data_IF_095755509245
#
_entry.id   IF_095755509245
#
_cell.length_a   1.000
_cell.length_b   1.000
_cell.length_c   1.000
_cell.angle_alpha   90.00
_cell.angle_beta   90.00
_cell.angle_gamma   90.00
#
_symmetry.space_group_name_H-M   'P 1'
#
loop_
_entity.id
_entity.type
_entity.pdbx_description
1 polymer ?
#
# COMPACT_ATOMS: atom_id res chain seq x y z
N UNK A 1 -32.82 -22.44 -19.50
CA UNK A 1 -31.91 -23.19 -19.20
C UNK A 1 -31.06 -22.51 -17.96
N UNK A 2 -30.88 -22.97 -17.48
CA UNK A 2 -30.56 -23.05 -15.72
C UNK A 2 -28.81 -22.62 -16.04
N UNK A 3 -28.40 -21.52 -16.05
CA UNK A 3 -26.83 -21.18 -16.10
C UNK A 3 -25.78 -22.16 -14.77
N UNK A 4 -25.74 -23.24 -14.84
CA UNK A 4 -24.64 -23.91 -14.17
C UNK A 4 -23.59 -22.99 -13.65
N UNK A 5 -24.15 -21.98 -12.36
CA UNK A 5 -23.17 -21.08 -11.99
C UNK A 5 -22.03 -22.52 -11.41
N UNK A 6 -20.79 -22.64 -11.88
CA UNK A 6 -19.90 -23.34 -11.45
C UNK A 6 -19.33 -22.51 -10.19
N UNK A 7 -19.35 -23.14 -8.92
CA UNK A 7 -18.76 -22.32 -7.76
C UNK A 7 -17.42 -22.30 -7.30
N UNK A 8 -16.77 -21.67 -7.23
CA UNK A 8 -15.31 -21.30 -7.70
C UNK A 8 -14.86 -21.55 -6.31
N UNK A 9 -13.77 -22.30 -5.85
CA UNK A 9 -13.47 -22.40 -4.34
C UNK A 9 -12.39 -21.34 -4.10
N UNK A 10 -12.21 -20.97 -2.87
CA UNK A 10 -11.56 -19.99 -1.89
C UNK A 10 -10.19 -20.15 -2.55
N UNK A 11 -9.68 -20.68 -2.98
CA UNK A 11 -8.22 -20.96 -3.90
C UNK A 11 -8.27 -20.21 -5.02
N UNK A 12 -9.21 -21.10 -6.04
CA UNK A 12 -9.28 -20.30 -7.38
C UNK A 12 -9.43 -18.58 -7.49
N UNK A 13 -10.56 -18.17 -6.69
CA UNK A 13 -10.62 -16.90 -6.26
C UNK A 13 -9.63 -16.27 -5.73
N UNK A 14 -8.45 -16.83 -4.95
CA UNK A 14 -7.60 -15.99 -4.20
C UNK A 14 -6.24 -16.08 -5.44
N UNK A 15 -5.97 -16.73 -6.26
CA UNK A 15 -5.21 -17.19 -7.37
C UNK A 15 -5.68 -16.14 -8.70
N UNK A 16 -7.03 -15.64 -8.67
CA UNK A 16 -8.03 -15.01 -9.50
C UNK A 16 -7.65 -13.34 -9.25
N UNK A 17 -7.71 -13.40 -8.00
CA UNK A 17 -7.33 -11.91 -7.33
C UNK A 17 -6.00 -11.55 -7.50
N UNK A 18 -4.74 -12.64 -7.09
CA UNK A 18 -3.38 -12.46 -7.20
C UNK A 18 -3.28 -12.07 -8.26
N UNK A 19 -3.83 -12.48 -9.42
CA UNK A 19 -3.31 -12.84 -10.91
C UNK A 19 -3.92 -11.12 -11.37
N UNK A 20 -5.09 -10.39 -10.92
CA UNK A 20 -5.54 -9.21 -11.39
C UNK A 20 -4.14 -8.29 -10.40
N UNK A 21 -4.02 -8.43 -9.18
CA UNK A 21 -3.39 -7.56 -8.47
C UNK A 21 -1.67 -7.43 -9.42
N UNK A 22 -1.32 -8.67 -9.54
CA UNK A 22 -0.10 -8.90 -10.21
C UNK A 22 -0.01 -8.01 -11.54
N UNK A 23 -1.04 -8.08 -12.12
CA UNK A 23 -1.17 -7.33 -13.72
C UNK A 23 -1.39 -5.74 -13.48
N UNK A 24 -1.68 -5.03 -12.51
CA UNK A 24 -1.50 -4.36 -12.19
C UNK A 24 -0.23 -3.21 -12.51
N UNK A 25 -0.18 -2.16 -13.45
CA UNK A 25 0.81 -1.45 -13.84
C UNK A 25 1.99 -0.76 -13.36
N UNK A 26 2.31 -0.99 -11.59
CA UNK A 26 3.04 -0.70 -10.92
C UNK A 26 4.40 -0.19 -11.61
N UNK A 27 4.91 -1.65 -12.06
CA UNK A 27 6.52 -1.08 -12.88
C UNK A 27 6.23 -0.67 -13.95
N UNK A 28 5.23 -0.15 -14.68
CA UNK A 28 5.52 1.06 -16.30
C UNK A 28 5.11 2.63 -15.42
N UNK A 29 4.82 2.49 -14.22
CA UNK A 29 5.07 3.85 -14.04
C UNK A 29 5.95 4.50 -14.33
N UNK A 30 5.78 5.64 -14.61
CA UNK A 30 6.88 6.73 -15.04
C UNK A 30 8.07 7.01 -13.69
N UNK A 31 6.93 7.80 -12.50
CA UNK A 31 8.11 7.86 -11.30
C UNK A 31 8.91 6.86 -10.99
N UNK A 32 8.23 5.83 -10.58
CA UNK A 32 9.03 4.31 -10.20
C UNK A 32 10.46 4.42 -11.03
N UNK A 33 9.92 4.17 -12.63
CA UNK A 33 11.07 3.95 -13.52
C UNK A 33 11.91 5.25 -13.17
N UNK A 34 11.70 6.91 -13.17
CA UNK A 34 12.37 7.84 -13.05
C UNK A 34 13.08 7.81 -11.63
N UNK A 35 12.77 7.31 -10.77
CA UNK A 35 13.06 7.03 -9.24
C UNK A 35 14.60 6.15 -9.12
N UNK A 36 14.22 5.10 -9.56
CA UNK A 36 14.98 3.93 -9.59
C UNK A 36 16.39 3.86 -10.90
N UNK A 37 16.20 5.06 -11.44
CA UNK A 37 17.57 5.67 -12.21
C UNK A 37 18.00 6.92 -11.11
N UNK A 38 17.32 7.05 -10.47
CA UNK A 38 18.15 8.38 -9.46
C UNK A 38 17.18 9.53 -9.39
N UNK A 39 17.25 10.46 -8.67
CA UNK A 39 16.86 11.50 -8.49
C UNK A 39 17.49 12.54 -7.64
N UNK A 40 17.37 14.61 -8.23
CA UNK A 40 18.08 15.33 -7.04
C UNK A 40 17.81 14.80 -5.38
N UNK A 41 18.94 15.51 -4.85
CA UNK A 41 18.43 15.65 -3.53
C UNK A 41 17.25 16.38 -2.79
N UNK A 42 16.75 17.48 -3.19
CA UNK A 42 16.03 18.12 -3.50
C UNK A 42 14.45 17.28 -3.71
N UNK A 43 14.40 16.32 -4.55
CA UNK A 43 13.55 15.34 -5.27
C UNK A 43 13.24 14.47 -3.85
N UNK A 44 14.12 13.82 -3.38
CA UNK A 44 14.32 13.20 -2.43
C UNK A 44 13.67 13.54 -1.44
N UNK A 45 14.12 14.31 -0.70
CA UNK A 45 14.04 15.04 0.36
C UNK A 45 12.23 15.75 0.58
N UNK A 46 11.83 15.88 -0.93
CA UNK A 46 10.58 16.16 -0.59
C UNK A 46 9.47 14.57 -0.61
N UNK A 47 10.39 13.56 -1.43
CA UNK A 47 9.43 12.39 -1.36
C UNK A 47 9.51 11.72 -0.29
N UNK A 48 10.53 11.82 0.88
CA UNK A 48 10.47 11.25 2.21
C UNK A 48 10.16 12.39 3.22
N UNK A 49 9.23 13.56 2.95
CA UNK A 49 8.57 14.37 3.44
C UNK A 49 6.89 13.71 4.13
N UNK A 50 6.85 13.66 2.31
CA UNK A 50 5.50 12.95 2.09
C UNK A 50 5.50 11.78 2.50
N UNK A 51 6.20 10.88 1.73
CA UNK A 51 6.04 9.79 2.51
C UNK A 51 6.11 8.87 3.93
N UNK A 52 6.84 9.70 4.54
CA UNK A 52 6.51 9.40 6.27
C UNK A 52 5.10 10.10 6.38
N UNK A 53 4.78 11.25 5.98
CA UNK A 53 3.57 11.41 6.47
C UNK A 53 2.21 10.60 6.40
N UNK A 54 2.48 10.23 4.59
CA UNK A 54 1.82 8.90 4.26
C UNK A 54 1.28 7.74 5.25
N UNK A 55 2.87 7.36 5.12
CA UNK A 55 3.16 5.82 5.99
C UNK A 55 2.62 6.32 7.78
N UNK A 56 2.69 7.04 8.27
CA UNK A 56 1.92 7.21 9.67
C UNK A 56 0.45 7.10 9.09
N UNK A 57 -0.09 8.29 8.47
CA UNK A 57 -1.99 8.01 8.05
C UNK A 57 -2.21 6.83 7.72
N UNK A 58 -1.67 5.91 6.87
CA UNK A 58 -1.87 4.39 6.42
C UNK A 58 -2.21 3.52 7.39
N UNK A 59 -0.92 3.68 8.60
CA UNK A 59 -0.83 2.83 9.51
C UNK A 59 -2.29 3.31 10.93
N UNK A 60 -2.44 4.39 10.69
CA UNK A 60 -3.72 4.92 11.89
C UNK A 60 -5.31 4.08 10.90
N UNK A 61 -5.06 3.90 9.46
CA UNK A 61 -6.44 3.29 9.10
C UNK A 61 -6.45 2.45 8.78
N UNK A 62 -5.20 1.55 8.74
CA UNK A 62 -5.33 -0.02 9.06
C UNK A 62 -5.73 -0.21 10.29
N UNK A 63 -5.53 0.48 11.51
CA UNK A 63 -6.33 0.32 12.70
C UNK A 63 -7.54 0.40 12.72
N UNK A 64 -8.37 1.14 11.81
CA UNK A 64 -9.60 1.20 11.67
C UNK A 64 -10.22 0.58 10.98
N UNK A 65 -9.21 -0.49 9.82
CA UNK A 65 -9.95 -2.02 9.46
C UNK A 65 -10.05 -3.12 10.48
N UNK A 66 -9.25 -2.70 11.39
CA UNK A 66 -9.18 -3.84 12.45
C UNK A 66 -10.68 -3.35 13.79
N UNK A 67 -10.72 -2.43 14.29
CA UNK A 67 -11.87 -1.86 14.46
C UNK A 67 -13.27 -1.88 14.35
N UNK A 68 -13.38 -2.05 12.31
CA UNK A 68 -14.67 -2.37 12.21
C UNK A 68 -14.77 -3.73 11.65
N UNK A 69 -14.26 -4.86 12.34
CA UNK A 69 -14.03 -6.34 12.06
C UNK A 69 -15.23 -6.44 13.39
N UNK A 70 -15.69 -7.67 13.42
CA UNK A 70 -16.81 -8.58 14.21
C UNK A 70 -16.06 -9.12 14.80
N UNK A 71 -16.75 -10.04 16.63
CA UNK A 71 -16.51 -10.95 17.44
C UNK A 71 -16.11 -11.88 16.16
N UNK A 72 -17.20 -11.86 15.25
CA UNK A 72 -17.18 -13.51 14.08
C UNK A 72 -15.84 -13.36 13.51
N UNK A 73 -15.27 -12.54 13.41
CA UNK A 73 -14.15 -12.09 12.43
C UNK A 73 -13.03 -12.49 13.60
N UNK A 74 -12.82 -13.47 14.24
CA UNK A 74 -11.45 -12.83 15.25
C UNK A 74 -10.31 -13.69 14.44
N UNK A 75 -10.60 -14.44 13.43
CA UNK A 75 -9.58 -15.17 12.73
C UNK A 75 -9.15 -14.64 11.81
N UNK A 76 -9.41 -13.47 11.37
CA UNK A 76 -9.28 -12.29 10.32
C UNK A 76 -8.03 -11.24 11.17
N UNK A 77 -9.18 -11.03 12.29
CA UNK A 77 -8.59 -10.14 13.52
C UNK A 77 -7.22 -10.50 13.57
N UNK A 78 -6.51 -11.51 13.82
CA UNK A 78 -5.13 -11.84 14.43
C UNK A 78 -4.59 -11.98 13.17
N UNK A 79 -4.53 -12.23 12.16
CA UNK A 79 -3.92 -12.14 10.61
C UNK A 79 -3.77 -10.35 10.90
N UNK A 80 -4.90 -9.58 10.56
CA UNK A 80 -4.54 -7.84 10.78
C UNK A 80 -3.77 -7.55 12.36
N UNK A 81 -3.31 -8.24 13.06
CA UNK A 81 -2.88 -7.94 13.96
C UNK A 81 -1.44 -7.97 14.08
N UNK A 82 -1.06 -9.27 13.58
CA UNK A 82 0.10 -9.72 13.23
C UNK A 82 0.87 -8.74 12.37
N UNK A 83 0.21 -7.96 11.32
CA UNK A 83 0.97 -7.09 10.37
C UNK A 83 1.17 -5.37 11.18
N UNK A 84 -0.12 -5.01 11.85
CA UNK A 84 0.22 -4.39 13.41
C UNK A 84 1.34 -4.70 13.91
N UNK A 85 1.34 -5.51 14.43
CA UNK A 85 2.60 -5.70 15.42
C UNK A 85 3.98 -6.09 14.80
N UNK A 86 4.11 -6.23 13.32
CA UNK A 86 5.71 -6.30 12.81
C UNK A 86 5.59 -4.09 12.47
N UNK A 87 4.58 -3.34 11.89
CA UNK A 87 4.48 -2.56 11.84
C UNK A 87 4.78 -1.59 12.74
N UNK A 88 4.22 -1.86 13.98
CA UNK A 88 4.71 -1.44 15.38
C UNK A 88 6.49 -2.26 16.16
N UNK A 89 7.07 -2.46 14.99
CA UNK A 89 8.56 -3.17 15.56
C UNK A 89 7.95 -4.07 16.54
N UNK A 90 7.23 -4.86 16.36
CA UNK A 90 7.05 -6.23 17.03
C UNK A 90 7.71 -6.02 19.12
N UNK A 91 6.83 -4.60 19.55
CA UNK A 91 6.79 -4.34 20.87
C UNK A 91 8.39 -3.42 20.99
N UNK A 92 9.45 -3.58 19.97
CA UNK A 92 10.54 -3.06 20.22
C UNK A 92 10.41 -1.90 19.00
N UNK A 93 10.68 -0.37 20.02
CA UNK A 93 10.27 1.16 19.52
C UNK A 93 11.57 1.50 18.53
N UNK A 94 12.83 0.84 18.60
CA UNK A 94 13.47 0.73 17.29
C UNK A 94 13.25 0.45 16.02
N UNK A 95 12.77 -0.82 16.09
CA UNK A 95 12.11 -1.51 14.80
C UNK A 95 10.74 -1.00 14.56
N UNK A 96 10.06 0.40 15.48
CA UNK A 96 8.75 0.54 14.72
C UNK A 96 9.41 1.24 13.16
N UNK A 97 8.69 0.76 12.20
CA UNK A 97 8.99 1.43 10.77
C UNK A 97 8.93 2.75 10.78
N UNK A 98 8.44 3.51 10.90
CA UNK A 98 8.18 4.79 11.23
C UNK A 98 9.25 5.07 11.76
N UNK A 99 9.95 4.49 12.94
CA UNK A 99 10.95 4.95 13.53
C UNK A 99 12.42 4.91 12.61
N UNK A 100 12.48 3.59 12.00
CA UNK A 100 13.17 3.52 11.07
C UNK A 100 13.60 4.67 9.74
N UNK A 101 12.63 4.82 9.29
CA UNK A 101 12.19 6.05 8.12
C UNK A 101 13.07 7.52 8.87
N UNK A 102 12.84 7.43 10.31
CA UNK A 102 13.10 8.97 10.66
C UNK A 102 14.75 9.10 10.99
N UNK A 103 15.43 8.01 10.44
CA UNK A 103 17.55 7.98 9.95
C UNK A 103 17.02 8.78 8.76
N UNK A 104 17.09 8.48 7.70
CA UNK A 104 17.28 8.98 6.06
C UNK A 104 16.57 10.43 6.49
N UNK A 105 15.19 10.82 7.24
CA UNK A 105 14.38 11.95 7.28
C UNK A 105 15.85 12.89 8.01
N UNK A 106 16.33 12.64 8.89
CA UNK A 106 17.84 13.57 9.68
C UNK A 106 18.80 13.45 8.48
N UNK A 107 18.83 12.06 7.99
CA UNK A 107 19.91 12.39 6.96
C UNK A 107 20.52 13.19 5.64
N UNK A 108 18.83 13.27 5.42
CA UNK A 108 18.36 14.10 4.39
C UNK A 108 18.32 16.03 4.93
N UNK A 109 18.33 16.19 6.27
CA UNK A 109 18.18 17.43 7.02
C UNK A 109 16.95 18.19 6.99
N UNK A 110 15.81 16.83 6.75
CA UNK A 110 14.51 17.50 6.62
C UNK A 110 14.16 17.72 8.38
N UNK A 111 13.16 18.67 8.66
CA UNK A 111 13.17 19.19 9.92
C UNK A 111 11.85 18.47 10.28
N UNK A 112 12.13 17.71 11.06
CA UNK A 112 10.98 16.88 12.19
C UNK A 112 9.79 17.64 12.69
N UNK A 113 10.10 18.56 13.09
CA UNK A 113 8.78 19.66 13.41
C UNK A 113 7.89 19.84 12.47
N UNK A 114 8.76 20.12 11.29
CA UNK A 114 7.71 21.01 10.14
C UNK A 114 6.74 19.22 9.75
N UNK A 115 7.31 17.96 9.77
CA UNK A 115 6.34 17.00 9.06
C UNK A 115 5.35 16.77 10.27
N UNK A 116 5.26 17.22 11.63
CA UNK A 116 3.54 17.04 11.91
C UNK A 116 2.95 17.93 11.35
N UNK A 117 3.07 19.05 10.69
CA UNK A 117 2.22 19.94 9.97
C UNK A 117 2.28 19.85 8.25
N UNK A 118 3.06 18.94 7.83
CA UNK A 118 3.09 18.72 6.39
C UNK A 118 1.64 17.97 5.88
N UNK A 119 1.23 18.78 4.88
CA UNK A 119 0.28 18.63 4.28
C UNK A 119 0.30 17.51 2.94
N UNK A 120 -0.14 16.68 3.03
CA UNK A 120 -0.07 15.47 1.88
C UNK A 120 -0.42 16.04 0.58
N UNK A 121 0.17 16.21 -0.83
CA UNK A 121 -0.35 16.41 -1.94
C UNK A 121 -1.93 16.05 -2.20
N UNK A 122 -2.70 16.85 -2.62
CA UNK A 122 -4.01 16.42 -2.94
C UNK A 122 -4.24 14.94 -2.99
N UNK A 123 -3.34 14.54 -4.30
CA UNK A 123 -4.07 13.31 -4.93
C UNK A 123 -3.63 12.04 -3.71
N UNK A 124 -2.67 12.26 -2.72
CA UNK A 124 -2.38 11.30 -1.70
C UNK A 124 -3.51 11.48 -0.22
N UNK A 125 -3.95 12.41 0.18
CA UNK A 125 -5.41 13.04 0.86
C UNK A 125 -6.45 12.75 0.01
N UNK A 126 -6.92 12.26 -1.17
CA UNK A 126 -7.99 12.18 -2.27
C UNK A 126 -7.70 10.09 -1.34
N UNK A 127 -6.49 9.84 -2.03
CA UNK A 127 -6.05 8.16 -1.49
C UNK A 127 -6.14 7.81 -0.26
N UNK A 128 -5.70 8.59 0.96
CA UNK A 128 -5.85 8.42 2.47
C UNK A 128 -7.18 8.28 2.92
N UNK A 129 -7.90 9.38 2.40
CA UNK A 129 -9.52 9.16 2.29
C UNK A 129 -10.56 8.05 1.76
N UNK A 130 -9.91 7.85 0.77
CA UNK A 130 -10.95 6.63 -0.22
C UNK A 130 -10.45 5.35 0.87
N UNK A 131 -9.16 5.17 0.77
CA UNK A 131 -8.68 3.98 1.73
C UNK A 131 -9.30 4.27 3.40
N UNK A 132 -9.23 5.05 3.90
CA UNK A 132 -10.14 5.50 5.20
C UNK A 132 -11.23 4.90 4.91
N UNK A 133 -12.29 5.83 4.13
CA UNK A 133 -13.76 5.56 4.00
C UNK A 133 -13.76 3.73 4.00
N UNK A 134 -13.00 3.08 3.01
CA UNK A 134 -13.30 1.70 2.51
C UNK A 134 -12.84 0.98 4.29
N UNK A 135 -11.93 1.24 4.62
CA UNK A 135 -11.49 0.39 5.79
C UNK A 135 -12.41 0.90 7.13
N UNK A 136 -12.92 2.10 7.30
CA UNK A 136 -13.67 2.18 8.28
C UNK A 136 -15.13 1.80 8.30
N UNK A 137 -15.53 2.36 7.03
CA UNK A 137 -17.16 2.23 6.97
C UNK A 137 -17.79 1.32 5.55
N UNK A 138 -17.09 0.87 4.75
CA UNK A 138 -16.81 -0.25 4.01
C UNK A 138 -17.45 -1.76 4.55
N UNK A 139 -18.00 -2.81 3.32
CA UNK A 139 -17.88 -4.11 3.73
C UNK A 139 -16.57 -4.54 4.04
N UNK A 140 -16.74 -5.95 4.95
CA UNK A 140 -15.26 -6.43 5.29
C UNK A 140 -14.26 -6.83 4.07
N UNK A 141 -15.63 -7.43 3.09
CA UNK A 141 -14.74 -8.15 1.58
C UNK A 141 -13.62 -6.95 1.75
N UNK A 142 -14.55 -5.86 0.81
CA UNK A 142 -13.97 -4.99 0.09
C UNK A 142 -12.90 -4.31 1.17
N UNK A 143 -12.87 -4.20 2.54
CA UNK A 143 -11.88 -3.66 3.33
C UNK A 143 -10.44 -4.59 3.20
N UNK A 144 -10.71 -6.19 3.28
CA UNK A 144 -9.90 -6.97 3.34
C UNK A 144 -8.75 -7.21 1.49
N UNK A 145 -9.85 -6.92 0.54
CA UNK A 145 -9.43 -7.23 -0.81
C UNK A 145 -8.35 -5.72 -0.87
N UNK A 146 -8.95 -4.76 -0.23
CA UNK A 146 -8.31 -3.55 -0.67
C UNK A 146 -6.71 -3.33 0.14
N UNK A 147 -6.81 -4.02 1.63
CA UNK A 147 -5.85 -3.99 2.32
C UNK A 147 -4.62 -5.10 1.49
N UNK A 148 -5.27 -6.39 0.94
CA UNK A 148 -4.49 -7.60 0.01
C UNK A 148 -3.36 -6.74 -0.38
N UNK A 149 -4.77 -5.91 -1.53
CA UNK A 149 -4.17 -5.45 -2.55
C UNK A 149 -3.09 -4.66 -2.60
N UNK A 150 -3.09 -3.46 -1.51
CA UNK A 150 -2.44 -2.49 -1.16
C UNK A 150 -0.43 -3.14 -0.87
N UNK A 151 -0.47 -3.93 -0.53
CA UNK A 151 0.53 -4.60 0.34
C UNK A 151 0.96 -5.59 -0.79
N UNK A 152 0.12 -6.11 -1.58
CA UNK A 152 0.68 -6.90 -2.61
C UNK A 152 1.51 -6.07 -3.86
N UNK A 153 1.29 -5.03 -4.42
CA UNK A 153 1.72 -3.25 -4.64
C UNK A 153 3.05 -2.83 -3.95
N UNK A 154 2.84 -2.83 -2.60
CA UNK A 154 4.18 -2.24 -1.94
C UNK A 154 5.04 -2.70 -2.46
N UNK A 155 4.98 -4.27 -2.18
CA UNK A 155 6.28 -4.90 -2.03
C UNK A 155 7.02 -4.85 -3.78
N UNK A 156 6.10 -5.04 -4.80
CA UNK A 156 6.90 -4.35 -6.03
C UNK A 156 7.22 -2.81 -5.49
N UNK A 157 6.67 -1.72 -5.08
CA UNK A 157 7.22 0.01 -5.19
C UNK A 157 8.08 0.09 -4.62
N UNK A 158 8.66 -0.96 -2.99
CA UNK A 158 9.74 -0.94 -2.46
C UNK A 158 11.20 -1.23 -2.97
N UNK A 159 10.99 -2.54 -4.08
CA UNK A 159 11.97 -2.15 -4.63
C UNK A 159 12.48 -1.19 -5.55
N UNK A 160 11.50 -0.82 -6.23
CA UNK A 160 12.37 0.48 -7.14
C UNK A 160 12.53 1.60 -6.84
N UNK A 161 12.34 2.44 -5.48
CA UNK A 161 12.52 2.99 -4.17
C UNK A 161 14.26 2.80 -3.90
N UNK A 162 14.54 1.71 -2.98
CA UNK A 162 15.18 0.88 -2.43
C UNK A 162 16.46 1.00 -3.59
N UNK A 163 15.88 0.92 -5.15
CA UNK A 163 17.05 0.75 -6.24
C UNK A 163 17.55 1.98 -6.40
N UNK A 164 16.76 2.68 -6.26
CA UNK A 164 16.68 4.18 -6.50
C UNK A 164 17.42 5.23 -5.41
N UNK A 165 17.24 4.86 -4.10
CA UNK A 165 17.78 4.96 -2.89
C UNK A 165 19.83 4.47 -2.89
N UNK A 166 20.27 3.81 -3.69
CA UNK A 166 21.16 3.06 -3.87
C UNK A 166 22.10 4.14 -4.65
N UNK A 167 21.15 4.91 -5.27
CA UNK A 167 22.50 5.67 -6.97
C UNK A 167 22.52 7.28 -5.44
N UNK A 168 22.57 7.36 -4.25
CA UNK A 168 23.38 8.19 -3.63
C UNK A 168 24.31 7.70 -2.69
N UNK A 169 25.36 7.83 -3.11
CA UNK A 169 26.61 7.49 -2.59
C UNK A 169 26.79 7.55 -0.79
N UNK A 170 26.60 9.07 -0.48
CA UNK A 170 26.57 9.18 1.00
C UNK A 170 25.52 8.69 1.49
N UNK A 171 24.58 8.07 1.06
CA UNK A 171 23.56 7.53 2.25
C UNK A 171 24.25 5.99 2.80
N UNK A 172 24.34 5.10 3.21
CA UNK A 172 24.83 4.17 4.29
C UNK A 172 23.04 3.05 3.95
N UNK A 173 23.46 1.82 4.25
CA UNK A 173 22.34 1.43 4.46
C UNK A 173 21.44 1.27 5.34
N UNK A 174 22.15 1.72 6.90
CA UNK A 174 21.62 1.96 7.80
C UNK A 174 20.55 3.32 7.75
N UNK A 175 21.08 4.19 6.95
CA UNK A 175 20.30 5.26 6.78
C UNK A 175 18.77 4.82 6.07
N UNK A 176 18.85 4.20 5.05
CA UNK A 176 17.81 3.56 4.01
C UNK A 176 17.11 2.22 4.81
N UNK A 177 17.35 1.38 6.07
CA UNK A 177 16.99 0.66 6.65
C UNK A 177 15.76 0.56 6.46
N UNK A 178 14.30 1.39 6.67
CA UNK A 178 12.71 1.22 6.09
C UNK A 178 12.82 0.38 5.00
N UNK A 179 13.37 0.74 3.94
CA UNK A 179 13.51 0.56 2.54
C UNK A 179 13.35 -0.92 2.43
N UNK A 180 14.27 -1.47 2.73
CA UNK A 180 15.20 -2.69 3.55
C UNK A 180 14.07 -3.60 3.57
N UNK A 181 13.41 -3.31 5.05
CA UNK A 181 12.95 -3.80 6.12
C UNK A 181 11.42 -4.25 5.14
N UNK A 182 11.20 -3.24 4.51
CA UNK A 182 10.13 -3.47 3.59
C UNK A 182 10.00 -3.90 2.35
N UNK A 183 11.26 -4.97 1.73
CA UNK A 183 11.92 -5.27 0.85
C UNK A 183 11.31 -7.20 1.19
N UNK A 184 11.20 -7.67 2.57
CA UNK A 184 10.89 -8.61 3.39
C UNK A 184 9.68 -9.04 3.93
N UNK A 185 9.62 -7.07 4.62
CA UNK A 185 8.06 -7.53 5.46
C UNK A 185 7.20 -7.89 4.75
N UNK A 186 6.97 -7.03 3.62
CA UNK A 186 5.79 -7.13 2.57
C UNK A 186 5.28 -8.41 2.23
N UNK A 187 6.50 -9.25 1.96
CA UNK A 187 5.81 -10.79 1.68
C UNK A 187 5.42 -11.28 3.11
N UNK A 188 5.56 -10.90 3.78
CA UNK A 188 5.03 -11.83 4.91
C UNK A 188 3.99 -10.75 5.44
N UNK A 189 3.55 -9.69 5.32
CA UNK A 189 2.04 -9.22 5.26
C UNK A 189 1.54 -9.88 4.32
N UNK A 190 1.80 -9.94 3.03
CA UNK A 190 1.40 -10.07 1.76
C UNK A 190 0.71 -11.72 2.61
N UNK A 191 1.52 -12.54 2.98
CA UNK A 191 0.91 -14.00 3.43
C UNK A 191 -0.74 -14.01 4.53
N UNK A 192 -0.42 -13.01 5.68
CA UNK A 192 -1.00 -13.07 6.68
C UNK A 192 -2.29 -12.25 5.74
N UNK A 193 -2.04 -11.19 5.17
CA UNK A 193 -3.30 -10.62 4.66
C UNK A 193 -4.13 -11.79 3.49
N UNK A 194 -3.47 -12.19 2.86
CA UNK A 194 -4.14 -13.53 2.36
C UNK A 194 -4.64 -14.53 2.64
N UNK A 195 -3.82 -14.96 4.45
CA UNK A 195 -4.57 -16.03 5.11
C UNK A 195 -6.11 -15.36 5.65
N UNK A 196 -5.96 -13.78 5.89
CA UNK A 196 -7.20 -13.05 6.55
C UNK A 196 -8.42 -13.62 5.18
N UNK A 197 -7.96 -13.35 4.04
CA UNK A 197 -9.14 -12.88 3.17
C UNK A 197 -10.03 -14.49 2.47
N UNK A 198 -8.89 -15.33 2.82
CA UNK A 198 -8.73 -17.12 2.51
C UNK A 198 -9.81 -17.24 3.74
N UNK A 199 -9.66 -16.79 5.00
CA UNK A 199 -10.31 -17.18 6.01
C UNK A 199 -11.90 -16.42 6.17
N UNK A 200 -11.90 -15.31 6.02
CA UNK A 200 -13.34 -14.61 5.88
C UNK A 200 -14.12 -15.15 4.92
N UNK A 201 -13.75 -15.45 3.12
CA UNK A 201 -13.89 -16.06 1.88
C UNK A 201 -14.91 -17.46 2.74
N UNK A 202 -14.35 -18.42 3.12
CA UNK A 202 -14.34 -19.37 4.17
C UNK A 202 -15.59 -19.45 5.22
N UNK A 203 -15.42 -18.60 5.95
CA UNK A 203 -16.56 -17.67 7.17
C UNK A 203 -18.06 -17.72 6.35
N UNK A 204 -17.77 -16.69 5.28
CA UNK A 204 -18.79 -16.63 4.10
C UNK A 204 -19.93 -17.49 3.44
N UNK A 205 -18.73 -19.00 2.97
CA UNK A 205 -19.04 -19.76 2.74
C UNK A 205 -19.71 -20.75 3.52
N UNK A 206 -19.55 -20.60 4.53
CA UNK A 206 -20.71 -21.45 5.88
C UNK A 206 -21.53 -20.58 6.14
N UNK A 207 -21.42 -19.43 6.03
CA UNK A 207 -22.70 -18.28 6.20
C UNK A 207 -24.03 -18.24 5.37
N UNK A 208 -23.68 -19.24 4.11
CA UNK A 208 -24.55 -19.69 2.54
C UNK A 208 -24.13 -18.09 1.86
N UNK A 209 -23.47 -17.48 1.76
CA UNK A 209 -23.30 -16.04 1.29
C UNK A 209 -23.40 -16.31 -0.33
N UNK A 210 -24.10 -15.54 -1.20
CA UNK A 210 -23.88 -15.97 -2.75
C UNK A 210 -22.45 -15.62 -3.00
N UNK A 211 -21.76 -16.46 -3.75
CA UNK A 211 -20.22 -16.71 -4.22
C UNK A 211 -20.13 -15.22 -5.33
N UNK A 212 -21.41 -14.60 -6.03
CA UNK A 212 -21.10 -13.53 -6.69
C UNK A 212 -20.87 -12.15 -5.91
N UNK A 213 -21.76 -12.05 -4.63
CA UNK A 213 -21.44 -10.96 -3.96
C UNK A 213 -20.30 -10.80 -3.49
N UNK A 214 -19.62 -12.12 -3.12
CA UNK A 214 -17.85 -12.27 -2.49
C UNK A 214 -17.13 -11.63 -3.62
N UNK A 215 -16.92 -12.34 -4.85
CA UNK A 215 -15.86 -11.76 -5.88
C UNK A 215 -16.33 -10.33 -6.55
N UNK A 216 -17.43 -9.89 -5.82
CA UNK A 216 -17.62 -8.23 -6.18
C UNK A 216 -17.22 -7.75 -5.37
N UNK A 217 -17.29 -8.01 -3.99
CA UNK A 217 -16.88 -7.42 -2.57
C UNK A 217 -15.36 -6.97 -2.84
N UNK A 218 -14.47 -8.18 -2.83
CA UNK A 218 -13.07 -8.10 -2.70
C UNK A 218 -12.32 -7.66 -4.05
N UNK A 219 -13.04 -7.98 -4.87
CA UNK A 219 -12.46 -7.18 -6.36
C UNK A 219 -13.20 -5.70 -6.54
N UNK A 220 -14.18 -5.53 -6.15
CA UNK A 220 -14.72 -3.98 -6.51
C UNK A 220 -13.58 -2.84 -5.76
N UNK A 221 -12.94 -3.13 -4.77
CA UNK A 221 -11.75 -2.40 -4.77
C UNK A 221 -10.37 -2.27 -5.29
N UNK A 222 -9.68 -3.36 -5.39
CA UNK A 222 -8.61 -3.52 -6.40
C UNK A 222 -8.67 -2.98 -7.39
N UNK A 223 -10.13 -2.76 -8.22
CA UNK A 223 -9.73 -1.87 -9.40
C UNK A 223 -9.98 -0.28 -9.21
N UNK A 224 -10.73 0.37 -8.46
CA UNK A 224 -10.60 1.71 -8.36
C UNK A 224 -8.97 1.82 -8.02
N UNK A 225 -8.81 1.52 -7.30
CA UNK A 225 -7.13 1.98 -6.89
C UNK A 225 -6.18 1.53 -8.57
N UNK A 226 -6.56 0.94 -9.20
CA UNK A 226 -6.34 0.67 -10.43
C UNK A 226 -6.45 1.18 -12.15
N UNK A 227 -8.18 1.83 -12.32
CA UNK A 227 -8.90 1.92 -13.20
C UNK A 227 -9.70 3.27 -13.05
N UNK A 228 -9.48 3.73 -11.74
CA UNK A 228 -10.48 5.57 -11.90
C UNK A 228 -9.55 6.64 -12.04
N UNK A 229 -8.09 6.67 -12.28
CA UNK A 229 -7.03 6.98 -12.97
C UNK A 229 -7.13 7.39 -14.36
N UNK A 230 -8.00 6.59 -15.29
CA UNK A 230 -7.63 6.73 -16.61
C UNK A 230 -9.09 7.92 -16.94
N UNK A 231 -10.24 8.05 -16.72
CA UNK A 231 -10.73 8.93 -17.35
C UNK A 231 -11.68 10.16 -16.97
N UNK A 232 -10.41 10.76 -16.08
CA UNK A 232 -10.90 12.51 -16.03
C UNK A 232 -9.51 12.67 -16.10
N UNK A 233 -9.12 13.83 -16.65
CA UNK A 233 -7.93 14.01 -16.75
C UNK A 233 -6.44 13.43 -17.69
N UNK A 234 -6.54 13.55 -18.98
CA UNK A 234 -4.88 13.38 -19.05
C UNK A 234 -3.67 13.96 -18.68
N UNK A 235 -2.63 13.59 -18.45
CA UNK A 235 -2.78 11.47 -17.92
C UNK A 235 -2.55 11.16 -16.87
N UNK A 236 -3.04 10.30 -16.47
CA UNK A 236 -2.82 9.64 -14.66
C UNK A 236 -2.95 8.15 -14.90
N UNK A 237 -2.28 7.40 -13.99
CA UNK A 237 -2.18 6.00 -13.75
C UNK A 237 -2.55 6.11 -12.05
N UNK A 238 -2.73 5.00 -11.16
CA UNK A 238 -2.37 5.31 -9.53
C UNK A 238 -1.33 5.12 -9.26
N UNK A 239 -0.16 6.22 -9.39
CA UNK A 239 0.83 6.08 -8.02
C UNK A 239 1.76 7.66 -7.69
N UNK A 240 0.44 8.45 -7.57
CA UNK A 240 0.81 10.08 -7.37
C UNK A 240 0.74 10.29 -6.24
N UNK A 241 1.37 10.75 -5.81
CA UNK A 241 1.64 12.32 -5.24
C UNK A 241 3.31 12.70 -5.41
N UNK A 242 3.82 13.16 -6.26
CA UNK A 242 4.66 14.26 -6.31
C UNK A 242 5.08 14.78 -7.05
N UNK A 243 4.10 15.64 -8.31
CA UNK A 243 4.16 16.44 -9.82
C UNK A 243 3.74 17.43 -9.68
N UNK A 244 4.47 18.78 -9.08
CA UNK A 244 4.57 19.84 -10.00
C UNK A 244 5.92 20.53 -9.16
N UNK A 245 7.43 19.77 -9.59
CA UNK A 245 8.69 20.56 -9.42
C UNK A 245 9.78 19.82 -10.31
N UNK A 246 9.11 18.65 -11.33
CA UNK A 246 10.29 18.05 -12.07
C UNK A 246 10.30 18.20 -13.76
N UNK A 247 10.25 19.57 -14.08
CA UNK A 247 11.04 19.50 -15.31
C UNK A 247 12.40 19.58 -15.55
N UNK A 248 13.36 18.59 -16.15
CA UNK A 248 14.37 18.51 -16.65
C UNK A 248 14.56 20.38 -16.99
N UNK A 249 15.63 20.73 -16.59
CA UNK A 249 16.06 21.83 -16.96
C UNK A 249 16.76 21.71 -18.23
N UNK A 250 15.86 22.39 -19.30
CA UNK A 250 16.05 22.14 -20.98
C UNK A 250 17.84 22.34 -21.22
N UNK A 251 18.63 21.53 -21.56
CA UNK A 251 19.91 21.98 -22.43
C UNK A 251 19.27 22.65 -23.43
N UNK A 252 19.42 24.32 -23.04
CA UNK A 252 19.23 24.78 -24.10
C UNK A 252 20.63 25.99 -24.55
N UNK A 253 21.33 25.56 -25.00
CA UNK A 253 22.70 26.18 -25.99
C UNK A 253 23.55 27.00 -25.08
#
# INVERSE_FOLDING_TARGET
MAESTTRISTVQFLEALESELKALPVHTNAFFQAFQRGVTHEQLRRFIQQWYVFGIRFRKILIGLLYNLSDQDEAVSLELIRVLYSEYGQGNREQVHSQQMLRLVDRLGVDRGGLAREQLYHEAQDYIATVGEIFLHGDVPSALGASFGIETTAGLTYRYLYSGLLTFPELSLEDIRFFETHLFEELHHGDWLRAAVSGHADLDDNRGEDPRQRVAGYGQVARPLGRDVSRRIEPSPPPWVLIRSFSPISESA
#
